data_IF_371546378755
#
_entry.id   IF_371546378755
#
_cell.length_a   1.000
_cell.length_b   1.000
_cell.length_c   1.000
_cell.angle_alpha   90.00
_cell.angle_beta   90.00
_cell.angle_gamma   90.00
#
_symmetry.space_group_name_H-M   'P 1'
#
loop_
_entity.id
_entity.type
_entity.pdbx_description
1 polymer ?
#
# COMPACT_ATOMS: atom_id res chain seq x y z
N UNK A 1 -8.93 -36.42 -34.62
CA UNK A 1 -9.65 -36.23 -33.86
C UNK A 1 -8.59 -36.12 -32.41
N UNK A 2 -8.40 -35.39 -31.78
CA UNK A 2 -7.32 -35.61 -30.94
C UNK A 2 -7.76 -34.00 -30.08
N UNK A 3 -8.84 -33.95 -28.70
CA UNK A 3 -9.13 -33.04 -28.10
C UNK A 3 -7.94 -32.51 -27.04
N UNK A 4 -7.51 -31.69 -27.39
CA UNK A 4 -6.30 -31.04 -26.20
C UNK A 4 -6.81 -30.49 -25.07
N UNK A 5 -7.14 -30.09 -23.75
CA UNK A 5 -7.78 -29.70 -22.97
C UNK A 5 -6.59 -28.64 -22.21
N UNK A 6 -6.81 -27.28 -22.24
CA UNK A 6 -6.00 -26.16 -21.89
C UNK A 6 -6.15 -25.98 -20.25
N UNK A 7 -5.20 -26.39 -19.43
CA UNK A 7 -5.10 -26.47 -17.94
C UNK A 7 -4.08 -25.00 -17.65
N UNK A 8 -4.69 -23.72 -17.57
CA UNK A 8 -4.00 -22.67 -16.94
C UNK A 8 -4.04 -23.11 -15.77
N UNK A 9 -2.67 -22.81 -14.63
CA UNK A 9 -2.68 -22.88 -13.56
C UNK A 9 -2.37 -22.03 -13.33
N UNK A 10 -3.55 -21.29 -12.10
CA UNK A 10 -3.25 -20.21 -11.52
C UNK A 10 -2.43 -20.22 -10.10
N UNK A 11 -1.71 -19.73 -9.50
CA UNK A 11 -1.03 -19.69 -8.59
C UNK A 11 -1.65 -19.34 -7.37
N UNK A 12 -1.85 -20.11 -6.05
CA UNK A 12 -2.60 -20.15 -5.01
C UNK A 12 -2.86 -18.36 -4.15
N UNK A 13 -4.03 -17.96 -4.11
CA UNK A 13 -4.15 -16.59 -3.78
C UNK A 13 -4.01 -16.39 -2.59
N UNK A 14 -2.63 -16.37 -1.88
CA UNK A 14 -2.13 -16.48 -0.17
C UNK A 14 -3.29 -15.68 0.31
N UNK A 15 -3.85 -16.54 1.56
CA UNK A 15 -5.02 -15.72 2.35
C UNK A 15 -4.28 -14.68 3.52
N UNK A 16 -4.45 -13.69 2.91
CA UNK A 16 -4.15 -12.45 3.94
C UNK A 16 -5.75 -12.57 4.50
N UNK A 17 -5.87 -12.41 6.10
CA UNK A 17 -6.85 -11.94 6.63
C UNK A 17 -7.27 -10.58 6.72
N UNK A 18 -8.67 -10.25 6.32
CA UNK A 18 -8.87 -8.98 5.76
C UNK A 18 -9.31 -8.57 7.54
N UNK A 19 -8.21 -8.30 8.27
CA UNK A 19 -7.80 -7.24 9.74
C UNK A 19 -7.91 -5.72 9.31
N UNK A 20 -8.98 -5.25 8.54
CA UNK A 20 -9.67 -4.30 7.93
C UNK A 20 -10.74 -3.81 8.54
N UNK A 21 -11.41 -4.57 8.76
CA UNK A 21 -12.80 -4.72 9.29
C UNK A 21 -13.06 -3.80 10.22
N UNK A 22 -12.32 -3.52 11.15
CA UNK A 22 -12.70 -2.20 12.46
C UNK A 22 -12.33 -1.21 12.27
N UNK A 23 -12.58 -0.27 11.18
CA UNK A 23 -13.13 1.08 11.44
C UNK A 23 -14.27 1.52 10.41
N UNK A 24 -14.44 0.80 9.53
CA UNK A 24 -15.38 0.98 8.61
C UNK A 24 -17.00 1.30 9.25
N UNK A 25 -17.34 1.88 9.97
CA UNK A 25 -18.49 2.25 10.76
C UNK A 25 -19.86 1.93 10.26
N UNK A 26 -19.86 0.90 9.96
CA UNK A 26 -21.40 0.53 8.77
C UNK A 26 -22.44 2.00 9.00
N UNK A 27 -23.21 2.45 8.24
CA UNK A 27 -24.47 3.22 8.51
C UNK A 27 -25.40 2.94 9.82
N UNK A 28 -25.40 1.20 9.99
CA UNK A 28 -26.12 0.93 10.94
C UNK A 28 -26.34 1.25 12.27
N UNK A 29 -24.73 1.12 12.72
CA UNK A 29 -24.08 1.56 13.90
C UNK A 29 -24.15 3.23 13.93
N UNK A 30 -23.84 3.87 12.95
CA UNK A 30 -24.03 5.55 13.10
C UNK A 30 -25.58 5.75 13.34
N UNK A 31 -26.29 5.26 13.04
CA UNK A 31 -27.76 5.43 13.23
C UNK A 31 -28.07 4.99 14.65
N UNK A 32 -27.30 3.74 14.88
CA UNK A 32 -27.45 3.23 16.19
C UNK A 32 -27.33 4.54 17.55
N UNK A 33 -25.64 4.63 17.18
CA UNK A 33 -25.03 5.96 18.19
C UNK A 33 -26.24 7.36 17.72
N UNK A 34 -26.83 8.07 16.84
CA UNK A 34 -27.71 8.80 16.67
C UNK A 34 -29.23 8.53 17.74
N UNK A 35 -29.59 7.34 16.95
CA UNK A 35 -30.73 6.84 18.26
C UNK A 35 -30.04 7.20 19.99
N UNK A 36 -28.98 6.38 20.10
CA UNK A 36 -28.99 7.05 21.40
C UNK A 36 -28.35 7.95 22.15
N UNK A 37 -27.46 8.93 21.33
CA UNK A 37 -27.54 10.21 21.61
C UNK A 37 -29.27 10.86 21.71
N UNK A 38 -30.13 10.86 21.13
CA UNK A 38 -31.20 11.09 21.48
C UNK A 38 -32.14 10.92 22.07
N UNK A 39 -32.16 9.42 22.37
CA UNK A 39 -32.32 8.79 23.91
C UNK A 39 -31.70 9.54 25.14
N UNK A 40 -30.48 9.80 25.06
CA UNK A 40 -30.20 10.58 26.33
C UNK A 40 -30.65 11.81 26.43
N UNK A 41 -30.56 12.63 24.89
CA UNK A 41 -30.82 14.54 24.88
C UNK A 41 -32.29 14.47 25.43
N UNK A 42 -33.52 13.19 25.27
CA UNK A 42 -34.75 13.66 25.51
C UNK A 42 -34.76 12.95 27.02
N UNK A 43 -34.12 12.53 26.96
CA UNK A 43 -34.16 12.56 29.23
C UNK A 43 -33.50 13.42 29.71
N UNK A 44 -32.13 14.01 29.52
CA UNK A 44 -32.04 15.31 29.68
C UNK A 44 -33.12 16.43 29.57
N UNK A 45 -33.44 16.50 28.77
CA UNK A 45 -34.36 17.74 28.76
C UNK A 45 -35.95 17.22 29.46
N UNK A 46 -36.55 15.96 29.79
CA UNK A 46 -37.27 15.53 30.58
C UNK A 46 -36.75 15.70 32.38
N UNK A 47 -35.61 15.86 32.58
CA UNK A 47 -35.07 16.07 33.93
C UNK A 47 -34.90 17.60 33.94
N UNK A 48 -34.32 18.42 32.76
CA UNK A 48 -34.64 19.79 32.95
C UNK A 48 -36.21 19.94 33.12
N UNK A 49 -36.92 19.70 32.19
CA UNK A 49 -38.27 20.18 32.01
C UNK A 49 -39.32 19.61 33.36
N UNK A 50 -38.11 18.97 34.83
CA UNK A 50 -39.00 18.64 35.94
C UNK A 50 -38.60 19.88 37.14
N UNK A 51 -36.64 20.34 36.47
CA UNK A 51 -36.62 20.99 37.81
C UNK A 51 -37.22 22.15 37.69
N UNK A 52 -37.37 22.96 35.83
CA UNK A 52 -37.74 24.00 35.94
C UNK A 52 -39.58 24.12 35.82
N UNK A 53 -40.28 23.06 35.91
CA UNK A 53 -41.59 23.31 36.43
C UNK A 53 -41.94 23.86 36.78
N UNK A 54 -41.72 23.18 38.13
CA UNK A 54 -41.95 23.32 39.43
C UNK A 54 -41.85 24.87 40.78
N UNK A 55 -40.98 25.70 39.50
CA UNK A 55 -40.64 26.82 40.08
C UNK A 55 -41.51 27.67 38.99
N UNK A 56 -42.47 27.40 38.08
CA UNK A 56 -43.46 28.61 37.84
C UNK A 56 -44.75 28.32 37.94
N UNK A 57 -45.13 27.34 38.49
CA UNK A 57 -46.50 26.62 38.77
C UNK A 57 -47.28 26.86 39.64
N UNK A 58 -46.79 27.28 40.83
CA UNK A 58 -47.47 27.30 42.31
C UNK A 58 -47.71 28.12 42.97
N UNK A 59 -48.38 29.45 42.40
CA UNK A 59 -48.46 30.73 42.69
C UNK A 59 -49.84 30.75 42.99
N UNK A 60 -50.91 30.63 43.72
CA UNK A 60 -52.23 30.94 43.72
C UNK A 60 -53.23 29.35 43.71
N UNK A 61 -53.97 28.82 43.91
CA UNK A 61 -55.27 28.77 44.72
C UNK A 61 -55.20 27.57 45.82
N UNK A 62 -55.67 27.89 47.14
CA UNK A 62 -56.78 27.45 48.14
C UNK A 62 -56.37 25.98 48.23
N UNK A 63 -56.05 25.38 49.24
CA UNK A 63 -57.43 24.31 50.02
C UNK A 63 -57.15 24.95 51.38
N UNK A 64 -58.38 25.65 52.15
CA UNK A 64 -58.72 26.06 53.70
C UNK A 64 -59.77 25.00 54.02
N UNK A 65 -59.72 24.10 54.91
CA UNK A 65 -60.59 23.60 55.59
C UNK A 65 -60.10 22.93 57.40
N UNK A 66 -60.82 24.56 57.64
CA UNK A 66 -62.20 23.94 58.92
C UNK A 66 -61.12 23.89 60.40
N UNK A 67 -61.26 24.37 60.99
CA UNK A 67 -60.80 24.11 63.03
C UNK A 67 -62.32 24.01 63.13
N UNK A 68 -62.38 23.48 64.41
CA UNK A 68 -63.43 23.03 65.16
C UNK A 68 -64.14 21.75 64.20
N UNK A 69 -65.18 20.82 65.01
CA UNK A 69 -65.47 20.08 66.17
C UNK A 69 -66.01 18.77 66.15
N UNK A 70 -65.94 18.08 66.65
CA UNK A 70 -66.13 17.73 68.34
C UNK A 70 -65.98 16.19 68.77
N UNK A 71 -65.30 15.56 70.32
CA UNK A 71 -65.58 14.93 70.27
C UNK A 71 -65.05 14.68 72.27
N UNK A 72 -66.38 14.32 72.93
CA UNK A 72 -66.73 14.34 74.52
C UNK A 72 -66.34 13.25 75.35
N UNK A 73 -66.50 13.06 76.72
CA UNK A 73 -66.84 12.20 76.98
C UNK A 73 -65.06 11.93 78.44
N UNK A 74 -65.38 11.80 79.46
CA UNK A 74 -65.91 12.60 80.78
C UNK A 74 -65.14 12.95 81.85
N UNK A 75 -65.53 13.48 82.92
CA UNK A 75 -65.62 14.17 83.92
C UNK A 75 -64.18 14.60 84.84
N UNK A 76 -63.81 15.58 85.03
CA UNK A 76 -64.28 16.55 86.13
C UNK A 76 -63.87 16.07 87.63
N UNK A 77 -62.93 16.88 88.03
CA UNK A 77 -62.45 17.21 89.76
C UNK A 77 -61.40 18.20 89.44
N UNK A 78 -61.65 19.18 90.67
CA UNK A 78 -60.51 20.21 91.03
C UNK A 78 -59.76 19.72 91.93
N UNK A 79 -58.04 19.57 91.56
CA UNK A 79 -57.25 19.82 92.91
C UNK A 79 -56.31 20.53 93.03
N UNK A 80 -55.89 21.27 93.44
CA UNK A 80 -54.62 22.40 92.78
C UNK A 80 -53.67 21.54 93.34
N UNK A 81 -52.22 21.60 92.91
CA UNK A 81 -50.98 21.26 93.57
C UNK A 81 -49.80 21.44 92.82
N UNK A 82 -48.81 21.09 92.44
CA UNK A 82 -47.36 22.50 91.46
C UNK A 82 -47.08 21.55 90.81
N UNK A 83 -47.18 22.31 89.63
CA UNK A 83 -46.36 21.93 88.50
C UNK A 83 -44.83 22.47 88.21
N UNK A 84 -44.05 21.75 89.17
CA UNK A 84 -42.39 21.87 88.86
C UNK A 84 -41.53 20.97 89.53
N UNK A 85 -41.95 19.79 88.48
CA UNK A 85 -40.68 18.55 88.38
C UNK A 85 -40.54 18.13 87.21
N UNK A 86 -41.70 16.99 87.19
CA UNK A 86 -41.56 15.77 85.67
C UNK A 86 -40.76 16.57 84.25
N UNK A 87 -41.74 17.80 84.21
CA UNK A 87 -41.58 18.54 82.42
C UNK A 87 -40.37 18.71 82.79
N UNK A 88 -39.19 19.04 83.39
CA UNK A 88 -37.87 19.36 82.87
C UNK A 88 -36.98 17.87 83.19
N UNK A 89 -37.50 16.56 83.14
CA UNK A 89 -36.85 15.35 83.30
C UNK A 89 -37.38 15.04 82.00
N UNK A 90 -38.28 15.23 81.34
CA UNK A 90 -39.03 14.52 79.69
C UNK A 90 -38.06 15.52 78.82
N UNK A 91 -38.16 17.26 79.31
CA UNK A 91 -37.54 17.99 77.87
C UNK A 91 -35.97 17.48 78.37
N UNK A 92 -34.94 17.70 79.07
CA UNK A 92 -33.70 16.90 79.02
C UNK A 92 -33.03 15.28 78.65
N UNK A 93 -34.14 14.17 78.74
CA UNK A 93 -34.14 13.53 77.80
C UNK A 93 -34.36 13.46 76.29
N UNK A 94 -35.04 14.26 76.11
CA UNK A 94 -35.61 14.70 74.68
C UNK A 94 -34.55 15.20 74.14
N UNK A 95 -33.87 16.02 74.96
CA UNK A 95 -32.72 17.21 74.35
C UNK A 95 -31.57 16.05 74.17
N UNK A 96 -31.41 15.08 74.80
CA UNK A 96 -30.15 14.07 74.95
C UNK A 96 -30.20 13.04 73.94
N UNK A 97 -31.58 12.59 73.79
CA UNK A 97 -32.21 11.82 71.96
C UNK A 97 -31.60 12.83 70.80
N UNK A 98 -31.93 14.25 70.58
CA UNK A 98 -31.77 15.08 69.67
C UNK A 98 -30.20 14.93 69.42
N UNK A 99 -29.02 14.71 70.91
CA UNK A 99 -27.81 15.18 70.41
C UNK A 99 -27.17 13.94 69.52
N UNK A 100 -27.65 12.59 70.51
CA UNK A 100 -27.49 11.61 70.08
C UNK A 100 -27.79 11.33 68.75
N UNK A 101 -28.93 11.80 68.13
CA UNK A 101 -29.47 11.95 66.51
C UNK A 101 -28.36 12.80 65.81
N UNK A 102 -27.87 14.04 66.45
CA UNK A 102 -26.99 14.49 65.85
C UNK A 102 -25.73 14.69 65.47
N UNK A 103 -25.39 13.66 66.88
CA UNK A 103 -23.51 12.78 66.35
C UNK A 103 -24.10 12.12 65.37
N UNK A 104 -25.04 10.88 65.18
CA UNK A 104 -24.98 9.82 64.57
C UNK A 104 -25.23 10.47 63.02
N UNK A 105 -25.97 11.21 62.52
CA UNK A 105 -25.85 12.31 61.40
C UNK A 105 -24.40 12.84 61.14
N UNK A 106 -23.38 13.24 62.11
CA UNK A 106 -22.84 14.25 61.87
C UNK A 106 -21.44 12.95 61.04
N UNK A 107 -21.45 11.77 61.97
CA UNK A 107 -20.84 10.58 61.49
C UNK A 107 -21.17 9.74 60.00
N UNK A 108 -22.55 10.07 59.79
CA UNK A 108 -22.86 9.60 58.52
C UNK A 108 -22.28 11.09 57.46
N UNK A 109 -22.37 12.47 57.67
CA UNK A 109 -21.96 13.00 56.82
C UNK A 109 -20.57 12.91 56.37
N UNK A 110 -19.39 12.83 57.39
CA UNK A 110 -17.78 12.26 57.17
C UNK A 110 -17.93 10.90 56.43
N UNK A 111 -18.57 10.45 56.84
CA UNK A 111 -18.76 8.37 55.72
C UNK A 111 -19.22 8.95 54.35
N UNK A 112 -20.37 10.31 54.43
CA UNK A 112 -21.01 10.62 52.75
C UNK A 112 -19.76 11.28 52.16
N UNK A 113 -19.02 12.14 53.12
CA UNK A 113 -17.69 12.71 52.56
C UNK A 113 -16.73 12.13 52.24
N UNK A 114 -16.53 10.86 52.59
CA UNK A 114 -14.90 10.24 52.21
C UNK A 114 -15.58 9.61 50.99
N UNK A 115 -16.87 8.44 50.88
CA UNK A 115 -17.34 8.13 49.98
C UNK A 115 -17.84 9.21 48.38
N UNK A 116 -17.56 10.25 48.66
CA UNK A 116 -17.73 11.39 47.55
C UNK A 116 -16.81 11.68 47.15
N UNK A 117 -15.39 11.56 47.87
CA UNK A 117 -14.19 12.23 47.96
C UNK A 117 -13.18 10.71 46.72
N UNK A 118 -13.97 9.12 47.55
CA UNK A 118 -13.27 8.29 47.07
C UNK A 118 -13.77 8.47 45.51
N UNK A 119 -15.45 8.39 45.74
CA UNK A 119 -16.04 8.44 43.92
C UNK A 119 -15.30 9.83 43.02
N UNK A 120 -14.96 10.53 43.37
CA UNK A 120 -14.48 12.01 42.48
C UNK A 120 -12.71 10.90 42.12
N UNK A 121 -12.27 10.55 42.96
CA UNK A 121 -10.50 9.72 42.75
C UNK A 121 -11.03 8.94 41.71
N UNK A 122 -11.81 7.95 42.21
CA UNK A 122 -12.09 6.92 41.01
C UNK A 122 -12.40 7.54 39.80
N UNK A 123 -13.40 8.32 39.65
CA UNK A 123 -13.38 8.73 38.18
C UNK A 123 -12.07 9.61 37.54
N UNK A 124 -11.73 10.44 38.59
CA UNK A 124 -10.38 10.92 38.08
C UNK A 124 -9.11 9.95 37.67
N UNK A 125 -8.76 9.01 38.30
CA UNK A 125 -7.92 7.77 38.30
C UNK A 125 -8.71 7.07 36.74
N UNK A 126 -10.19 7.14 36.57
CA UNK A 126 -10.59 6.39 35.49
C UNK A 126 -10.04 6.97 34.29
N UNK A 127 -10.10 8.44 33.86
CA UNK A 127 -9.70 9.63 32.93
C UNK A 127 -8.60 9.53 32.45
N UNK A 128 -7.56 9.22 33.67
CA UNK A 128 -6.21 9.46 34.17
C UNK A 128 -5.68 8.19 32.70
N UNK A 129 -6.61 6.58 33.03
CA UNK A 129 -6.43 5.60 32.51
C UNK A 129 -6.53 5.73 30.97
N UNK A 130 -8.19 5.96 30.89
CA UNK A 130 -8.30 6.26 29.78
C UNK A 130 -7.08 6.88 28.58
N UNK A 131 -7.04 8.25 28.83
CA UNK A 131 -6.17 9.06 28.53
C UNK A 131 -4.52 8.18 28.24
N UNK A 132 -4.16 7.83 29.07
CA UNK A 132 -2.74 7.46 29.08
C UNK A 132 -3.40 5.97 27.84
N UNK A 133 -3.99 5.09 27.84
CA UNK A 133 -4.36 4.00 27.02
C UNK A 133 -4.81 4.73 25.41
N UNK A 134 -5.26 5.61 25.13
CA UNK A 134 -5.33 6.08 24.26
C UNK A 134 -4.18 7.04 23.78
N UNK A 135 -3.21 7.55 24.22
CA UNK A 135 -1.68 7.95 23.70
C UNK A 135 -1.02 6.73 23.35
N UNK A 136 -0.98 5.92 24.68
CA UNK A 136 -0.02 4.25 24.13
C UNK A 136 -0.48 3.85 22.86
N UNK A 137 -1.87 3.34 22.71
CA UNK A 137 -2.13 2.66 21.49
C UNK A 137 -1.65 3.97 20.58
N UNK A 138 -2.03 5.37 20.26
CA UNK A 138 -1.49 6.50 19.07
C UNK A 138 -0.11 5.75 18.82
N UNK A 139 0.87 6.12 19.69
CA UNK A 139 2.06 5.76 19.91
C UNK A 139 2.49 4.58 19.30
N UNK A 140 1.87 3.33 19.71
CA UNK A 140 2.40 2.22 19.07
C UNK A 140 2.15 1.53 17.91
N UNK A 141 0.68 2.63 17.34
CA UNK A 141 0.25 2.50 16.03
C UNK A 141 1.00 3.49 14.85
N UNK A 142 1.35 4.30 15.34
CA UNK A 142 2.72 5.09 14.39
C UNK A 142 3.58 4.95 14.36
N UNK A 143 4.24 4.12 15.50
CA UNK A 143 5.92 3.72 15.64
C UNK A 143 5.50 2.15 14.13
N UNK A 144 4.31 1.89 14.59
CA UNK A 144 3.73 0.62 13.81
C UNK A 144 3.89 0.87 11.89
N UNK A 145 3.31 1.80 12.32
CA UNK A 145 3.03 2.97 10.49
C UNK A 145 4.71 3.01 10.09
N UNK A 146 5.03 3.94 11.07
CA UNK A 146 6.48 3.87 10.40
C UNK A 146 7.64 2.88 10.18
N UNK A 147 7.70 1.55 10.63
CA UNK A 147 8.19 0.51 10.36
C UNK A 147 7.61 -0.01 9.58
N UNK A 148 6.50 -0.19 9.42
CA UNK A 148 5.84 -0.93 8.33
C UNK A 148 5.97 -0.07 6.52
N UNK A 149 6.40 1.00 6.94
CA UNK A 149 6.91 2.53 5.62
C UNK A 149 8.23 1.92 5.77
N UNK A 150 9.42 1.81 6.76
CA UNK A 150 10.87 1.71 6.61
C UNK A 150 11.12 0.26 5.39
N UNK A 151 10.29 -1.11 6.12
CA UNK A 151 10.23 -2.28 5.94
C UNK A 151 10.18 -2.26 4.37
N UNK A 152 8.79 -1.38 3.88
CA UNK A 152 8.47 -1.63 2.62
C UNK A 152 9.65 -0.64 1.57
N UNK A 153 9.71 -0.10 2.60
CA UNK A 153 10.78 1.37 1.62
C UNK A 153 12.57 0.11 1.06
N UNK A 154 12.79 -0.15 2.32
CA UNK A 154 14.21 -1.34 1.96
C UNK A 154 13.73 -2.31 1.06
N UNK A 155 12.45 -2.99 0.78
CA UNK A 155 11.87 -3.91 0.68
C UNK A 155 11.89 -3.11 -1.01
N UNK A 156 11.50 -2.26 -1.23
CA UNK A 156 11.69 -1.91 -2.52
C UNK A 156 12.99 -1.62 -3.34
N UNK A 157 14.15 -0.92 -2.11
CA UNK A 157 15.90 -0.46 -2.58
C UNK A 157 15.93 -1.86 -3.16
N UNK A 158 16.09 -2.90 -1.96
CA UNK A 158 16.32 -4.07 -2.61
C UNK A 158 15.52 -4.96 -3.68
N UNK A 159 14.75 -4.69 -3.87
CA UNK A 159 14.13 -5.23 -5.52
C UNK A 159 14.34 -4.22 -6.58
N UNK A 160 14.54 -2.82 -6.33
CA UNK A 160 15.32 -2.17 -7.45
C UNK A 160 16.85 -2.74 -7.91
N UNK A 161 17.74 -2.96 -6.87
CA UNK A 161 18.96 -3.55 -6.91
C UNK A 161 19.17 -4.81 -7.56
N UNK A 162 18.00 -5.87 -7.19
CA UNK A 162 18.31 -7.10 -8.04
C UNK A 162 17.40 -6.91 -9.46
N UNK A 163 16.43 -6.62 -9.65
CA UNK A 163 16.12 -6.06 -11.21
C UNK A 163 16.83 -5.23 -12.07
N UNK A 164 18.31 -3.87 -11.38
CA UNK A 164 19.16 -3.83 -12.04
C UNK A 164 20.40 -4.14 -12.75
N UNK A 165 20.38 -5.72 -11.13
CA UNK A 165 21.59 -6.54 -11.33
C UNK A 165 20.94 -7.55 -12.89
N UNK A 166 19.44 -7.79 -12.53
CA UNK A 166 19.80 -8.41 -13.97
C UNK A 166 19.65 -8.21 -15.16
N UNK A 167 18.79 -6.96 -15.44
CA UNK A 167 19.34 -6.00 -16.32
C UNK A 167 20.51 -5.97 -16.89
N UNK A 168 21.75 -5.63 -15.83
CA UNK A 168 23.03 -5.63 -16.54
C UNK A 168 23.29 -6.86 -16.82
N UNK A 169 23.59 -8.39 -16.41
CA UNK A 169 23.54 -9.46 -17.06
C UNK A 169 22.78 -9.59 -18.20
N UNK A 170 21.43 -9.05 -18.27
CA UNK A 170 20.83 -9.26 -19.88
C UNK A 170 21.54 -8.46 -20.79
N UNK A 171 22.35 -7.21 -20.64
CA UNK A 171 23.03 -6.33 -21.21
C UNK A 171 24.58 -7.45 -21.28
N UNK A 172 25.03 -7.50 -20.74
CA UNK A 172 25.90 -8.69 -20.95
C UNK A 172 25.69 -9.92 -22.06
N UNK A 173 25.08 -10.30 -21.83
CA UNK A 173 24.23 -12.01 -22.30
C UNK A 173 24.07 -10.78 -24.23
N UNK A 174 23.55 -10.26 -23.78
CA UNK A 174 23.33 -9.18 -25.25
C UNK A 174 24.89 -9.12 -26.13
N UNK A 175 24.90 -8.48 -25.12
CA UNK A 175 26.98 -7.99 -26.05
C UNK A 175 27.50 -9.36 -26.46
N UNK A 176 27.44 -10.48 -25.80
CA UNK A 176 27.78 -11.99 -26.06
C UNK A 176 27.77 -12.42 -27.23
N UNK A 177 26.53 -12.09 -27.47
CA UNK A 177 25.35 -12.47 -29.15
C UNK A 177 25.75 -11.21 -29.91
N UNK A 178 26.08 -10.52 -29.65
CA UNK A 178 26.54 -9.67 -30.58
C UNK A 178 27.70 -9.63 -31.24
N UNK A 179 28.73 -10.20 -30.20
CA UNK A 179 30.13 -10.13 -31.07
C UNK A 179 30.48 -11.55 -31.45
N UNK A 180 29.66 -12.56 -30.98
CA UNK A 180 29.40 -13.61 -31.98
C UNK A 180 28.67 -13.77 -33.01
N UNK A 181 27.93 -12.95 -33.39
CA UNK A 181 27.27 -12.24 -34.28
C UNK A 181 28.16 -12.04 -35.30
N UNK A 182 29.01 -11.11 -35.29
CA UNK A 182 30.48 -10.03 -35.65
C UNK A 182 31.22 -11.26 -36.19
N UNK A 183 31.21 -11.77 -35.33
CA UNK A 183 32.70 -13.22 -35.63
C UNK A 183 31.97 -14.21 -36.78
N UNK A 184 30.57 -14.91 -36.77
CA UNK A 184 29.95 -15.37 -37.75
C UNK A 184 30.11 -14.49 -39.14
N UNK A 185 29.62 -13.39 -39.02
CA UNK A 185 29.65 -12.43 -40.26
C UNK A 185 31.20 -12.42 -40.76
N UNK A 186 32.37 -12.43 -40.19
CA UNK A 186 33.49 -12.33 -40.73
C UNK A 186 34.05 -13.86 -41.27
N UNK A 187 33.33 -14.54 -40.57
CA UNK A 187 33.53 -15.54 -41.03
C UNK A 187 32.67 -15.76 -42.72
N UNK A 188 31.54 -15.65 -42.57
CA UNK A 188 30.61 -15.75 -44.20
C UNK A 188 31.44 -14.84 -44.97
N UNK A 189 31.83 -13.61 -44.50
CA UNK A 189 32.62 -13.10 -45.53
C UNK A 189 34.10 -13.63 -45.48
N UNK A 190 34.57 -14.23 -44.94
CA UNK A 190 36.21 -14.91 -45.65
C UNK A 190 35.72 -16.34 -46.31
N UNK A 191 34.56 -16.48 -46.32
CA UNK A 191 34.24 -18.02 -47.15
C UNK A 191 33.87 -17.47 -48.46
N UNK A 192 33.17 -16.60 -48.31
CA UNK A 192 32.30 -15.54 -49.55
C UNK A 192 33.95 -15.15 -50.44
N UNK A 193 34.76 -14.54 -50.05
CA UNK A 193 35.94 -14.01 -50.48
C UNK A 193 36.51 -15.37 -50.95
N UNK A 194 36.92 -16.75 -50.50
CA UNK A 194 37.27 -17.56 -50.95
C UNK A 194 36.61 -18.36 -51.96
N UNK A 195 35.69 -18.35 -52.19
CA UNK A 195 34.41 -19.10 -53.30
C UNK A 195 34.54 -18.56 -53.92
N UNK A 196 34.25 -16.78 -54.23
CA UNK A 196 35.03 -16.23 -55.46
C UNK A 196 36.32 -16.52 -56.14
N UNK A 197 37.06 -16.56 -55.11
CA UNK A 197 38.26 -16.79 -56.03
C UNK A 197 38.84 -18.16 -56.22
N UNK A 198 37.74 -19.24 -55.69
CA UNK A 198 38.04 -20.53 -56.32
C UNK A 198 37.08 -20.71 -57.59
N UNK A 199 35.77 -19.68 -57.43
CA UNK A 199 35.17 -19.53 -59.01
C UNK A 199 35.35 -19.04 -60.35
N UNK A 200 37.14 -17.75 -59.63
CA UNK A 200 37.55 -17.06 -60.79
C UNK A 200 38.73 -18.13 -61.19
N UNK A 201 39.56 -19.15 -60.71
CA UNK A 201 40.16 -20.37 -61.09
C UNK A 201 39.90 -21.23 -62.02
N UNK A 202 38.47 -21.67 -61.09
CA UNK A 202 37.07 -22.36 -62.47
C UNK A 202 37.14 -22.01 -63.52
N UNK A 203 37.17 -20.84 -63.77
CA UNK A 203 36.92 -20.15 -64.90
C UNK A 203 38.16 -19.69 -66.37
N UNK A 204 39.41 -19.38 -65.08
CA UNK A 204 40.53 -19.64 -66.23
C UNK A 204 41.19 -20.99 -66.93
N UNK A 205 40.68 -22.34 -65.42
CA UNK A 205 40.65 -23.45 -65.81
C UNK A 205 40.13 -23.94 -67.56
N UNK A 206 38.46 -23.24 -66.59
CA UNK A 206 38.13 -23.68 -68.37
C UNK A 206 38.23 -23.02 -69.86
N UNK A 207 38.84 -21.78 -69.67
CA UNK A 207 39.19 -20.87 -70.65
C UNK A 207 40.78 -21.88 -71.06
N UNK A 208 41.14 -22.13 -70.37
CA UNK A 208 42.78 -22.64 -70.76
C UNK A 208 42.10 -23.80 -71.43
N UNK A 209 41.19 -25.26 -70.76
CA UNK A 209 41.15 -26.19 -71.24
C UNK A 209 40.43 -25.85 -72.82
N UNK A 210 39.34 -24.91 -73.10
CA UNK A 210 39.08 -24.61 -74.39
C UNK A 210 39.82 -24.44 -75.57
N UNK A 211 41.09 -23.15 -75.18
CA UNK A 211 42.13 -22.97 -75.69
C UNK A 211 42.82 -24.26 -75.83
N UNK A 212 43.19 -25.44 -75.77
CA UNK A 212 43.53 -26.20 -75.45
C UNK A 212 42.45 -27.50 -76.79
N UNK A 213 41.88 -27.52 -76.54
CA UNK A 213 40.49 -28.53 -77.39
C UNK A 213 40.51 -27.74 -78.18
N UNK A 214 40.80 -25.96 -78.99
CA UNK A 214 40.78 -25.89 -79.92
C UNK A 214 42.17 -25.99 -80.82
N UNK A 215 43.18 -26.15 -79.93
CA UNK A 215 44.66 -25.96 -80.77
C UNK A 215 44.64 -27.42 -80.84
N UNK A 216 44.04 -28.84 -80.40
CA UNK A 216 43.83 -30.39 -80.79
C UNK A 216 42.93 -30.44 -81.56
N UNK A 217 41.96 -29.39 -82.23
CA UNK A 217 41.13 -29.52 -83.35
C UNK A 217 41.80 -29.00 -84.30
N UNK A 218 42.18 -28.18 -84.50
CA UNK A 218 43.52 -27.56 -85.50
C UNK A 218 44.83 -28.39 -86.03
N UNK A 219 45.10 -28.95 -84.91
CA UNK A 219 46.61 -30.32 -84.96
C UNK A 219 45.70 -31.63 -85.37
N UNK A 220 44.76 -31.85 -85.30
CA UNK A 220 43.56 -33.19 -85.75
C UNK A 220 43.56 -32.74 -87.41
N UNK A 221 43.32 -31.76 -87.76
CA UNK A 221 43.30 -31.16 -89.60
C UNK A 221 45.13 -31.34 -90.52
N UNK A 222 45.76 -31.89 -89.26
CA UNK A 222 46.78 -31.78 -89.71
C UNK A 222 48.46 -33.33 -89.61
N UNK A 223 47.84 -33.68 -90.17
CA UNK A 223 48.32 -35.40 -90.24
C UNK A 223 49.56 -35.80 -89.64
N UNK A 224 50.64 -35.10 -89.56
CA UNK A 224 51.96 -35.62 -89.17
C UNK A 224 52.12 -35.61 -87.74
N UNK A 225 51.23 -34.68 -86.84
CA UNK A 225 51.64 -34.49 -85.48
C UNK A 225 50.76 -35.22 -84.07
N UNK A 226 51.30 -36.30 -84.44
CA UNK A 226 49.85 -37.49 -83.62
C UNK A 226 50.58 -37.70 -82.44
N UNK A 227 52.19 -37.44 -81.69
CA UNK A 227 52.39 -37.24 -80.54
C UNK A 227 51.81 -36.04 -79.66
N UNK A 228 51.88 -34.64 -80.58
CA UNK A 228 51.22 -33.58 -79.77
C UNK A 228 49.90 -32.92 -79.56
N UNK A 229 49.63 -34.57 -80.43
CA UNK A 229 47.73 -34.75 -80.08
C UNK A 229 47.67 -35.82 -78.83
N UNK A 230 48.23 -36.66 -78.44
CA UNK A 230 48.12 -36.84 -77.30
C UNK A 230 48.89 -36.41 -76.12
N UNK A 231 50.06 -35.58 -76.05
CA UNK A 231 50.42 -34.53 -75.32
C UNK A 231 49.52 -33.53 -75.13
N UNK A 232 48.52 -32.92 -75.82
CA UNK A 232 47.26 -32.29 -75.67
C UNK A 232 46.18 -32.76 -75.02
N UNK A 233 45.87 -34.05 -75.36
CA UNK A 233 44.89 -34.79 -74.77
C UNK A 233 45.10 -35.18 -73.41
N UNK A 234 46.02 -35.40 -73.28
CA UNK A 234 46.83 -35.33 -71.30
C UNK A 234 46.37 -34.51 -70.98
N UNK A 235 46.89 -33.26 -71.51
CA UNK A 235 47.01 -31.73 -70.77
C UNK A 235 45.28 -31.72 -70.00
N UNK A 236 44.78 -31.99 -71.24
CA UNK A 236 42.85 -31.99 -71.44
C UNK A 236 42.31 -32.30 -70.47
N UNK A 237 43.34 -33.85 -70.43
CA UNK A 237 42.68 -34.78 -68.92
C UNK A 237 43.00 -33.94 -67.62
N UNK A 238 43.88 -33.80 -67.45
CA UNK A 238 44.42 -33.32 -66.10
C UNK A 238 43.69 -32.00 -65.94
N UNK A 239 43.26 -31.04 -66.74
CA UNK A 239 42.62 -30.25 -66.33
C UNK A 239 41.31 -30.18 -65.98
N UNK A 240 40.37 -31.44 -67.05
CA UNK A 240 39.00 -31.85 -66.28
C UNK A 240 39.30 -32.52 -65.40
N UNK A 241 39.91 -33.16 -64.63
CA UNK A 241 40.16 -33.48 -63.36
C UNK A 241 40.28 -32.14 -62.28
N UNK A 242 41.48 -31.76 -62.62
CA UNK A 242 41.48 -30.35 -61.56
C UNK A 242 40.09 -29.32 -61.64
N UNK A 243 39.27 -29.40 -62.64
CA UNK A 243 38.64 -28.61 -62.61
C UNK A 243 37.08 -29.43 -61.87
N UNK A 244 37.18 -30.73 -62.11
CA UNK A 244 36.15 -31.12 -61.13
C UNK A 244 36.11 -31.04 -59.77
N UNK A 245 37.44 -31.80 -59.26
CA UNK A 245 38.27 -31.82 -58.03
C UNK A 245 37.57 -30.19 -57.48
N UNK A 246 37.80 -29.09 -57.89
CA UNK A 246 38.28 -27.60 -57.58
C UNK A 246 36.53 -27.18 -57.62
N UNK A 247 35.23 -28.38 -58.28
CA UNK A 247 33.88 -27.96 -58.30
C UNK A 247 33.37 -28.33 -57.28
N UNK A 248 34.19 -29.86 -56.59
CA UNK A 248 33.81 -30.62 -55.15
C UNK A 248 33.71 -29.58 -54.00
N UNK A 249 35.27 -29.00 -53.94
CA UNK A 249 35.79 -28.01 -53.08
C UNK A 249 34.80 -27.42 -52.94
N UNK A 250 34.76 -25.96 -54.09
CA UNK A 250 33.54 -25.31 -54.47
C UNK A 250 32.02 -25.60 -53.42
N UNK A 251 31.46 -26.76 -54.08
CA UNK A 251 30.08 -27.22 -53.88
C UNK A 251 30.26 -26.93 -51.70
N UNK A 252 31.52 -28.46 -51.20
CA UNK A 252 31.58 -28.45 -49.86
C UNK A 252 31.56 -26.76 -49.21
N UNK A 253 32.41 -26.22 -49.84
CA UNK A 253 32.17 -24.50 -49.10
C UNK A 253 30.81 -23.74 -49.08
N UNK A 254 30.38 -23.80 -50.26
CA UNK A 254 28.87 -23.48 -50.40
C UNK A 254 28.05 -23.85 -49.76
N UNK A 255 28.40 -25.33 -49.41
CA UNK A 255 26.61 -26.01 -47.84
C UNK A 255 27.52 -25.50 -46.70
N UNK A 256 28.72 -25.39 -46.60
CA UNK A 256 29.29 -24.72 -45.69
C UNK A 256 28.53 -23.25 -44.76
N UNK A 257 28.80 -22.61 -46.07
CA UNK A 257 28.43 -20.93 -45.89
C UNK A 257 26.67 -21.14 -45.81
N UNK A 258 25.84 -21.91 -46.31
CA UNK A 258 24.38 -22.06 -46.02
C UNK A 258 24.11 -22.70 -44.30
N UNK A 259 25.22 -22.96 -43.97
CA UNK A 259 25.16 -23.76 -42.42
C UNK A 259 25.27 -22.55 -41.31
N UNK A 260 26.16 -21.69 -42.35
CA UNK A 260 26.61 -20.40 -40.77
C UNK A 260 25.61 -19.41 -41.29
N UNK A 261 25.02 -19.33 -42.39
CA UNK A 261 24.06 -18.37 -42.54
C UNK A 261 22.82 -18.75 -41.86
N UNK A 262 22.15 -20.25 -42.01
CA UNK A 262 21.30 -20.50 -40.91
C UNK A 262 21.12 -20.21 -39.97
N UNK A 263 22.59 -20.46 -39.28
CA UNK A 263 23.11 -20.24 -37.86
C UNK A 263 22.54 -19.01 -37.45
N UNK A 264 23.23 -17.62 -38.44
CA UNK A 264 23.21 -16.31 -38.29
C UNK A 264 21.83 -15.79 -38.26
N UNK A 265 20.49 -16.53 -39.12
CA UNK A 265 19.24 -16.28 -39.06
C UNK A 265 18.74 -16.56 -38.12
N UNK A 266 19.13 -17.96 -37.56
CA UNK A 266 18.81 -18.80 -36.11
C UNK A 266 18.74 -17.06 -35.01
N UNK A 267 19.80 -16.44 -34.84
CA UNK A 267 20.16 -15.78 -33.84
C UNK A 267 19.50 -14.41 -34.04
N UNK A 268 19.52 -13.81 -35.19
CA UNK A 268 18.86 -12.55 -35.92
C UNK A 268 17.58 -12.93 -35.35
N UNK A 269 16.85 -14.09 -35.25
CA UNK A 269 15.12 -13.91 -35.02
C UNK A 269 15.39 -14.17 -33.58
N UNK A 270 15.99 -14.58 -32.52
CA UNK A 270 16.53 -14.50 -31.70
C UNK A 270 16.40 -13.24 -30.83
N UNK A 271 17.09 -12.11 -31.52
CA UNK A 271 17.29 -10.89 -30.93
C UNK A 271 16.05 -10.09 -31.53
N UNK A 272 15.43 -10.48 -32.57
CA UNK A 272 13.93 -9.54 -32.67
C UNK A 272 13.10 -10.14 -31.84
N UNK A 273 13.08 -11.41 -31.04
CA UNK A 273 12.36 -11.61 -30.32
C UNK A 273 12.67 -10.81 -28.95
N UNK A 274 13.84 -11.19 -28.28
CA UNK A 274 14.24 -10.25 -27.19
C UNK A 274 13.87 -8.45 -27.69
N UNK A 275 14.00 -8.17 -28.73
CA UNK A 275 13.63 -6.61 -29.02
C UNK A 275 12.08 -6.69 -28.37
N UNK A 276 10.66 -7.35 -29.05
CA UNK A 276 9.79 -7.21 -28.85
C UNK A 276 9.41 -7.40 -27.18
N UNK A 277 10.22 -8.36 -26.56
CA UNK A 277 9.98 -8.07 -25.27
C UNK A 277 10.82 -7.25 -24.46
N UNK A 278 11.95 -6.24 -24.80
CA UNK A 278 11.88 -5.50 -24.50
C UNK A 278 11.00 -4.22 -24.40
N UNK A 279 10.37 -4.15 -26.03
CA UNK A 279 8.78 -2.94 -25.42
C UNK A 279 8.04 -3.59 -25.13
N UNK A 280 7.65 -4.72 -24.83
CA UNK A 280 6.43 -5.11 -24.04
C UNK A 280 6.81 -4.74 -22.51
N UNK A 281 8.22 -4.70 -22.17
CA UNK A 281 8.80 -4.61 -20.85
C UNK A 281 8.41 -2.86 -20.60
N UNK A 282 8.73 -2.26 -21.61
CA UNK A 282 9.12 -0.69 -21.73
C UNK A 282 7.74 -0.20 -21.55
N UNK A 283 6.46 -0.53 -22.74
CA UNK A 283 5.06 -0.29 -22.54
C UNK A 283 4.50 -0.84 -20.65
N UNK A 284 5.16 -1.76 -19.87
CA UNK A 284 4.81 -1.97 -18.27
C UNK A 284 5.39 -0.87 -17.64
N UNK A 285 6.61 -0.52 -17.97
CA UNK A 285 6.74 0.74 -17.24
C UNK A 285 6.49 1.95 -17.18
N UNK A 286 5.99 2.29 -18.06
CA UNK A 286 5.52 3.44 -19.16
C UNK A 286 4.20 3.69 -17.88
N UNK A 287 3.56 2.33 -17.96
CA UNK A 287 2.18 2.39 -17.65
C UNK A 287 2.22 2.05 -15.42
N UNK A 288 3.37 1.98 -15.26
CA UNK A 288 3.87 1.80 -13.84
C UNK A 288 3.91 2.86 -13.68
N UNK A 289 4.65 3.83 -14.59
CA UNK A 289 4.98 5.42 -13.96
C UNK A 289 4.01 6.30 -13.89
N UNK A 290 2.83 5.87 -14.96
CA UNK A 290 1.86 6.69 -15.16
C UNK A 290 1.03 6.54 -13.86
N UNK A 291 0.79 5.32 -13.07
CA UNK A 291 -0.02 4.90 -12.15
C UNK A 291 1.15 5.79 -10.75
N UNK A 292 1.98 5.87 -10.96
CA UNK A 292 3.16 5.80 -9.95
C UNK A 292 2.76 7.96 -9.88
N UNK A 293 2.98 8.19 -10.92
CA UNK A 293 2.60 9.91 -10.85
C UNK A 293 1.09 9.94 -10.72
N UNK A 294 0.45 9.32 -10.67
CA UNK A 294 -1.21 9.57 -10.25
C UNK A 294 -1.28 9.48 -8.59
N UNK A 295 -0.46 8.26 -7.93
CA UNK A 295 -0.14 7.95 -6.65
C UNK A 295 0.48 9.27 -6.18
N UNK A 296 0.98 9.98 -6.59
CA UNK A 296 1.98 10.87 -6.23
C UNK A 296 1.61 12.22 -6.75
N UNK A 297 0.45 12.10 -7.54
CA UNK A 297 -0.22 13.35 -7.01
C UNK A 297 -1.35 13.47 -6.16
N UNK A 298 -2.42 11.77 -5.78
CA UNK A 298 -3.01 11.84 -5.05
C UNK A 298 -2.54 12.00 -3.39
N UNK A 299 -1.41 11.27 -3.52
CA UNK A 299 -0.33 11.76 -1.90
C UNK A 299 -0.36 13.20 -1.72
N UNK A 300 0.08 14.14 -2.98
CA UNK A 300 0.19 15.33 -2.47
C UNK A 300 -1.46 16.64 -2.24
N UNK A 301 -2.17 16.01 -2.82
CA UNK A 301 -3.60 15.96 -2.85
C UNK A 301 -3.79 16.26 -1.47
N UNK A 302 -3.94 14.94 -1.08
CA UNK A 302 -4.22 14.45 0.97
C UNK A 302 -3.23 15.35 1.84
N UNK A 303 -2.16 15.63 1.59
CA UNK A 303 -1.10 15.74 2.13
C UNK A 303 -1.53 18.08 2.26
N UNK A 304 -1.94 18.16 1.21
CA UNK A 304 -2.18 19.53 0.94
C UNK A 304 -3.64 20.02 1.81
N UNK A 305 -4.91 18.86 1.72
CA UNK A 305 -6.25 18.60 2.45
C UNK A 305 -5.50 19.04 3.52
N UNK A 306 -4.61 17.75 4.32
CA UNK A 306 -4.76 17.85 5.36
C UNK A 306 -4.10 19.15 5.84
N UNK A 307 -3.20 19.77 5.35
CA UNK A 307 -2.53 21.23 5.84
C UNK A 307 -3.81 22.37 6.06
N UNK A 308 -4.57 22.81 4.47
CA UNK A 308 -5.74 22.92 4.75
C UNK A 308 -6.55 23.21 6.33
N UNK A 309 -7.09 21.80 6.21
CA UNK A 309 -7.57 21.54 7.63
C UNK A 309 -7.26 22.16 9.03
N UNK A 310 -5.82 21.62 9.00
CA UNK A 310 -5.49 22.32 10.40
C UNK A 310 -5.22 23.78 10.38
N UNK A 311 -4.72 24.28 8.71
CA UNK A 311 -4.96 25.64 9.64
C UNK A 311 -5.86 26.26 9.36
N UNK A 312 -7.17 25.95 9.13
CA UNK A 312 -8.68 26.34 9.08
C UNK A 312 -8.99 26.19 11.04
N UNK A 313 -8.72 24.94 11.71
CA UNK A 313 -8.63 25.41 12.77
C UNK A 313 -7.60 25.98 13.75
N UNK A 314 -6.96 26.10 13.25
CA UNK A 314 -5.73 27.39 13.59
C UNK A 314 -5.89 28.20 14.11
N UNK A 315 -7.21 28.73 12.88
CA UNK A 315 -7.40 30.36 12.42
C UNK A 315 -8.47 30.99 13.29
N UNK A 316 -7.77 30.90 14.53
CA UNK A 316 -8.92 31.71 15.31
C UNK A 316 -7.85 32.88 15.55
N UNK A 317 -8.91 33.94 14.82
CA UNK A 317 -8.54 35.84 14.44
C UNK A 317 -7.56 36.36 15.00
N UNK A 318 -6.32 36.57 14.64
CA UNK A 318 -5.82 38.37 15.35
C UNK A 318 -6.00 39.10 16.17
N UNK A 319 -7.21 38.58 17.48
CA UNK A 319 -7.08 39.56 18.37
C UNK A 319 -6.09 40.30 19.29
N UNK A 320 -5.81 41.34 18.88
CA UNK A 320 -5.00 42.41 19.43
C UNK A 320 -4.79 42.37 20.29
N UNK A 321 -3.89 41.97 21.03
CA UNK A 321 -3.15 41.55 22.72
C UNK A 321 -2.80 43.32 23.27
N UNK A 322 -3.86 44.48 23.18
CA UNK A 322 -3.48 45.39 23.92
C UNK A 322 -3.38 45.17 25.36
N UNK A 323 -2.38 44.71 25.81
CA UNK A 323 -1.80 44.91 27.48
C UNK A 323 -2.76 44.36 28.12
N UNK A 324 -3.81 43.41 28.34
CA UNK A 324 -4.32 42.34 28.91
C UNK A 324 -4.00 41.33 29.34
N UNK A 325 -3.03 41.30 30.67
CA UNK A 325 -2.77 39.80 31.26
C UNK A 325 -4.59 39.10 32.20
N UNK A 326 -4.86 38.04 31.17
CA UNK A 326 -6.11 37.50 31.99
C UNK A 326 -6.01 37.49 33.30
N UNK A 327 -4.97 37.30 34.08
CA UNK A 327 -5.27 37.93 35.51
C UNK A 327 -6.08 38.67 36.52
N UNK A 328 -5.89 39.83 35.33
CA UNK A 328 -6.38 40.94 35.93
C UNK A 328 -8.44 40.76 36.14
N UNK A 329 -8.79 40.26 35.60
CA UNK A 329 -10.56 40.27 35.73
C UNK A 329 -10.31 39.55 37.42
N UNK A 330 -9.76 39.25 38.07
CA UNK A 330 -10.19 38.21 38.65
C UNK A 330 -9.71 38.98 40.24
N UNK A 331 -8.91 40.26 40.13
CA UNK A 331 -8.74 41.13 40.92
C UNK A 331 -10.00 42.02 41.12
N UNK A 332 -10.61 42.15 40.28
CA UNK A 332 -11.74 43.49 40.05
C UNK A 332 -12.80 42.83 41.02
N UNK A 333 -12.99 41.30 41.43
CA UNK A 333 -14.10 41.14 41.63
C UNK A 333 -13.86 40.73 43.66
N UNK A 334 -13.36 41.45 44.34
CA UNK A 334 -12.97 41.80 45.76
C UNK A 334 -13.30 43.25 46.23
N UNK A 335 -14.18 44.10 45.99
CA UNK A 335 -14.34 44.64 47.05
C UNK A 335 -15.89 44.51 47.66
#
# INVERSE_FOLDING_TARGET
MTTVTVTTELPPRDKREDNSALFESTSAHIIEETEYVRKIRTTLEKIRNQMFKDEIGQTSTNHKLDAKHCGNVQNGSDSETDPSSCSLGLLTAKMRGKELQLLEMNKENEVLKIKLEASREAGAAALRNVAQRLFENYQTQSEDMKRKHEDSAHTLQVNKLEQEQKLKQHVEDLNQVAEKLEEKHSQITELENLVQRMEEEKRTLLERKLSLENKLLQLKSNAPYAKSCQDLQMEISILQEQISHLQFVIHSQHQNLRSIIQEMEGLKNTLKEQDKRIENLKEKVNILEAQNKELKTKVALWSETARMKICKAVSTSELKTEGASPYLMLIRLRK
#
